data_IF_915640910325
#
_entry.id   IF_915640910325
#
_cell.length_a   1.000
_cell.length_b   1.000
_cell.length_c   1.000
_cell.angle_alpha   90.00
_cell.angle_beta   90.00
_cell.angle_gamma   90.00
#
_symmetry.space_group_name_H-M   'P 1'
#
loop_
_entity.id
_entity.type
_entity.pdbx_description
1 polymer ?
#
# COMPACT_ATOMS: atom_id res chain seq x y z
N UNK A 1 -24.87 4.24 -21.90
CA UNK A 1 -23.42 4.35 -21.98
C UNK A 1 -23.41 5.71 -21.16
N UNK A 2 -22.99 4.97 -19.55
CA UNK A 2 -22.75 6.03 -18.67
C UNK A 2 -21.22 6.55 -19.19
N UNK A 3 -20.71 8.06 -19.57
CA UNK A 3 -20.13 8.77 -19.96
C UNK A 3 -18.93 8.65 -18.66
N UNK A 4 -18.16 7.80 -18.03
CA UNK A 4 -17.64 7.59 -17.39
C UNK A 4 -15.52 7.75 -17.32
N UNK A 5 -15.05 9.04 -16.77
CA UNK A 5 -13.80 8.66 -16.82
C UNK A 5 -13.06 8.66 -16.06
N UNK A 6 -12.23 7.37 -16.42
CA UNK A 6 -11.18 6.96 -15.29
C UNK A 6 -10.47 7.85 -15.01
N UNK A 7 -10.05 8.19 -13.42
CA UNK A 7 -8.88 8.81 -13.22
C UNK A 7 -7.68 8.36 -12.26
N UNK A 8 -6.80 8.31 -12.36
CA UNK A 8 -5.62 7.44 -11.72
C UNK A 8 -5.83 7.73 -10.03
N UNK A 9 -6.37 8.64 -9.48
CA UNK A 9 -6.38 8.62 -7.96
C UNK A 9 -7.30 9.71 -7.66
N UNK A 10 -7.98 9.98 -6.84
CA UNK A 10 -8.13 10.85 -5.87
C UNK A 10 -8.45 10.63 -4.32
N UNK A 11 -8.52 11.83 -3.70
CA UNK A 11 -8.60 11.83 -2.86
C UNK A 11 -10.41 12.06 -1.70
N UNK A 12 -10.59 11.04 -0.85
CA UNK A 12 -12.15 11.02 -0.30
C UNK A 12 -11.57 11.13 1.32
N UNK A 13 -12.69 12.27 1.91
CA UNK A 13 -12.69 12.42 2.97
C UNK A 13 -13.82 11.64 3.67
N UNK A 14 -13.47 10.78 5.05
CA UNK A 14 -14.92 10.33 5.13
C UNK A 14 -14.78 10.64 6.96
N UNK A 15 -16.41 10.81 6.74
CA UNK A 15 -17.12 11.38 8.24
C UNK A 15 -17.48 10.60 8.79
N UNK A 16 -17.28 9.67 9.89
CA UNK A 16 -18.13 9.00 10.71
C UNK A 16 -16.79 7.24 10.59
N UNK A 17 -17.01 6.40 11.48
CA UNK A 17 -16.15 5.50 11.74
C UNK A 17 -17.20 4.09 11.13
N UNK A 18 -18.40 4.13 11.51
CA UNK A 18 -19.54 3.25 10.60
C UNK A 18 -19.38 3.10 9.48
N UNK A 19 -18.98 1.90 8.69
CA UNK A 19 -19.15 2.60 6.71
C UNK A 19 -20.73 2.38 6.59
N UNK A 20 -21.25 1.83 6.83
CA UNK A 20 -23.01 1.94 6.48
C UNK A 20 -23.35 3.49 7.00
N UNK A 21 -22.90 4.06 7.87
CA UNK A 21 -23.39 5.53 7.82
C UNK A 21 -22.30 6.64 7.80
N UNK A 22 -20.90 6.21 6.89
CA UNK A 22 -20.15 7.43 6.61
C UNK A 22 -20.24 7.96 5.23
N UNK A 23 -20.23 9.51 5.94
CA UNK A 23 -20.67 10.26 4.81
C UNK A 23 -19.04 10.41 3.73
N UNK A 24 -18.76 10.23 2.70
CA UNK A 24 -18.06 10.56 1.85
C UNK A 24 -17.73 11.59 0.86
N UNK A 25 -16.90 12.32 0.87
CA UNK A 25 -16.93 13.40 -0.29
C UNK A 25 -15.35 13.35 -0.71
N UNK A 26 -15.84 12.78 -2.23
CA UNK A 26 -14.76 12.88 -3.34
C UNK A 26 -14.01 13.66 -3.52
N UNK A 27 -12.41 14.32 -3.43
CA UNK A 27 -12.03 15.17 -4.37
C UNK A 27 -11.45 14.73 -5.15
N UNK A 28 -10.56 15.66 -6.53
CA UNK A 28 -10.01 15.56 -7.66
C UNK A 28 -9.64 16.88 -8.34
N UNK A 29 -8.31 16.86 -8.72
CA UNK A 29 -8.48 17.94 -9.78
C UNK A 29 -9.22 18.18 -10.94
N UNK A 30 -9.30 19.49 -11.08
CA UNK A 30 -10.21 19.31 -12.75
C UNK A 30 -9.02 20.46 -13.79
N UNK A 31 -9.02 19.62 -15.20
CA UNK A 31 -8.62 20.10 -15.79
C UNK A 31 -8.54 21.74 -16.35
N UNK A 32 -7.60 21.95 -17.63
CA UNK A 32 -8.41 23.57 -17.98
C UNK A 32 -9.53 23.29 -18.81
N UNK A 33 -9.88 22.45 -19.47
CA UNK A 33 -11.36 22.33 -20.02
C UNK A 33 -12.50 21.50 -19.49
N UNK A 34 -11.97 21.91 -17.99
CA UNK A 34 -13.27 21.55 -17.01
C UNK A 34 -13.77 19.65 -16.52
N UNK A 35 -12.48 18.72 -17.07
CA UNK A 35 -12.95 17.84 -17.11
C UNK A 35 -12.01 17.14 -15.37
N UNK A 36 -12.21 16.08 -14.75
CA UNK A 36 -11.84 15.72 -14.11
C UNK A 36 -10.02 15.34 -14.40
N UNK A 37 -9.56 15.55 -13.32
CA UNK A 37 -7.93 14.83 -13.10
C UNK A 37 -7.45 14.44 -11.91
N UNK A 38 -6.32 13.31 -12.00
CA UNK A 38 -6.08 12.81 -10.84
C UNK A 38 -5.68 13.99 -9.78
N UNK A 39 -5.85 13.57 -8.59
CA UNK A 39 -5.62 14.37 -7.57
C UNK A 39 -4.13 14.39 -6.98
N UNK A 40 -3.28 13.65 -7.38
CA UNK A 40 -1.69 13.73 -7.10
C UNK A 40 -1.40 12.98 -8.46
N UNK A 41 -0.40 13.78 -8.94
CA UNK A 41 0.31 13.75 -9.96
C UNK A 41 2.46 13.28 -9.74
N UNK A 42 2.85 13.00 -10.58
CA UNK A 42 4.13 12.60 -10.19
C UNK A 42 4.79 14.49 -10.31
N UNK A 43 6.21 13.85 -9.54
CA UNK A 43 6.86 15.45 -9.40
C UNK A 43 7.73 15.74 -10.27
N UNK A 44 8.29 14.89 -11.20
CA UNK A 44 8.88 14.26 -12.27
C UNK A 44 8.18 14.67 -13.66
N UNK A 45 6.78 14.77 -13.31
CA UNK A 45 5.74 14.51 -14.94
C UNK A 45 5.43 13.22 -15.36
N UNK A 46 6.41 12.25 -15.27
CA UNK A 46 6.50 11.01 -15.99
C UNK A 46 5.23 10.51 -15.58
N UNK A 47 4.24 9.65 -15.92
CA UNK A 47 3.23 9.26 -16.26
C UNK A 47 2.08 9.25 -14.76
N UNK A 48 1.67 8.30 -14.05
CA UNK A 48 0.69 8.65 -12.81
C UNK A 48 1.39 7.81 -11.60
N UNK A 49 0.59 8.51 -10.15
CA UNK A 49 0.23 7.72 -9.68
C UNK A 49 -0.61 7.15 -8.95
N UNK A 50 -0.38 6.08 -8.67
CA UNK A 50 -1.43 5.20 -7.67
C UNK A 50 -1.01 5.05 -5.89
N UNK A 51 -1.88 5.57 -5.07
CA UNK A 51 -1.78 5.66 -3.53
C UNK A 51 -1.23 4.22 -3.41
N UNK A 52 -0.36 4.02 -2.76
CA UNK A 52 -0.68 2.69 -1.80
C UNK A 52 -0.71 2.65 -0.67
N UNK A 53 0.06 2.69 0.56
CA UNK A 53 -0.18 2.97 1.98
C UNK A 53 -0.32 5.04 2.49
N UNK A 54 -0.53 5.26 3.29
CA UNK A 54 -0.07 6.27 4.09
C UNK A 54 -0.13 6.51 5.74
N UNK A 55 0.85 7.01 6.44
CA UNK A 55 0.73 7.14 7.92
C UNK A 55 0.93 8.55 8.58
N UNK A 56 0.27 8.61 9.73
CA UNK A 56 0.35 10.21 10.17
C UNK A 56 1.36 10.02 10.88
N UNK A 57 1.73 10.71 11.42
CA UNK A 57 3.34 11.44 11.95
C UNK A 57 2.82 12.67 13.04
N UNK A 58 3.67 13.25 13.71
CA UNK A 58 3.81 15.07 14.42
C UNK A 58 4.65 15.37 13.28
N UNK A 59 5.45 14.51 12.27
CA UNK A 59 5.94 15.66 11.20
C UNK A 59 4.72 15.41 10.00
N UNK A 60 3.94 14.92 9.90
CA UNK A 60 2.92 15.05 9.05
C UNK A 60 2.31 13.84 8.38
N UNK A 61 1.46 13.69 7.47
CA UNK A 61 1.22 12.73 6.63
C UNK A 61 2.27 12.40 5.51
N UNK A 62 2.38 10.89 5.69
CA UNK A 62 3.41 10.18 4.57
C UNK A 62 2.63 9.41 3.58
N UNK A 63 2.46 9.53 2.66
CA UNK A 63 2.00 8.79 1.53
C UNK A 63 3.37 7.76 0.90
N UNK A 64 3.17 7.11 0.51
CA UNK A 64 3.67 5.80 0.00
C UNK A 64 3.10 5.58 -1.55
N UNK A 65 3.86 6.31 -2.62
CA UNK A 65 3.27 6.21 -4.48
C UNK A 65 3.69 5.45 -4.96
N UNK A 66 2.96 4.71 -5.58
CA UNK A 66 3.81 3.79 -7.07
C UNK A 66 3.66 4.85 -8.66
N UNK A 67 4.44 4.55 -9.15
CA UNK A 67 4.19 5.44 -10.10
C UNK A 67 4.39 4.76 -11.06
N UNK A 68 3.88 4.68 -12.26
CA UNK A 68 2.93 4.38 -13.42
C UNK A 68 3.21 5.14 -14.82
N UNK A 69 3.71 3.96 -15.43
CA UNK A 69 3.97 4.36 -16.83
C UNK A 69 2.77 3.30 -18.01
N UNK A 70 2.46 3.85 -19.26
CA UNK A 70 2.00 2.89 -20.17
C UNK A 70 2.76 2.04 -20.64
N UNK A 71 2.37 0.81 -20.53
CA UNK A 71 3.20 -0.69 -21.58
C UNK A 71 2.43 -0.61 -22.08
N UNK A 72 3.28 -1.80 -23.47
CA UNK A 72 2.47 -2.87 -23.90
C UNK A 72 1.39 -3.82 -23.20
N UNK A 73 0.36 -4.18 -23.93
CA UNK A 73 -0.46 -5.66 -23.10
C UNK A 73 -1.53 -5.75 -22.82
N UNK A 74 -2.50 -6.81 -22.30
CA UNK A 74 -3.98 -6.77 -22.37
C UNK A 74 -3.89 -5.38 -21.67
N UNK A 75 -5.49 -4.68 -22.15
CA UNK A 75 -6.15 -3.67 -21.84
C UNK A 75 -5.96 -3.66 -20.31
N UNK A 76 -6.53 -4.13 -19.55
CA UNK A 76 -6.17 -4.36 -17.99
C UNK A 76 -4.99 -4.07 -17.37
N UNK A 77 -3.78 -4.44 -18.46
CA UNK A 77 -2.53 -4.44 -18.06
C UNK A 77 -1.47 -3.91 -18.74
N UNK A 78 -2.22 -2.63 -18.98
CA UNK A 78 -1.47 -1.88 -20.41
C UNK A 78 -0.27 -1.22 -19.22
N UNK A 79 0.34 -1.09 -18.66
CA UNK A 79 1.05 -0.96 -17.67
C UNK A 79 2.03 -1.31 -17.06
N UNK A 80 3.03 -0.60 -16.32
CA UNK A 80 4.35 -0.86 -14.99
C UNK A 80 4.47 -0.03 -14.50
N UNK A 81 5.31 -0.75 -13.88
CA UNK A 81 5.46 -0.05 -12.19
C UNK A 81 7.21 0.32 -12.72
N UNK A 82 6.97 1.43 -12.23
CA UNK A 82 8.23 2.34 -12.28
C UNK A 82 9.31 2.55 -11.15
N UNK A 83 8.57 3.47 -10.20
CA UNK A 83 8.92 3.36 -8.95
C UNK A 83 8.06 3.48 -7.92
N UNK A 84 8.99 3.58 -6.54
CA UNK A 84 8.08 4.23 -5.58
C UNK A 84 8.30 5.32 -4.96
N UNK A 85 7.21 6.58 -4.82
CA UNK A 85 7.82 7.80 -3.96
C UNK A 85 6.77 8.00 -2.83
N UNK A 86 7.58 8.60 -2.15
CA UNK A 86 7.09 9.07 -0.39
C UNK A 86 6.28 10.61 -0.82
N UNK A 87 5.45 10.41 -0.71
CA UNK A 87 4.84 11.95 -0.77
C UNK A 87 5.08 12.30 0.72
N UNK A 88 5.35 13.52 1.54
CA UNK A 88 5.36 14.16 3.16
C UNK A 88 4.33 15.70 2.72
N UNK A 89 2.87 15.69 3.74
CA UNK A 89 2.23 16.32 3.47
C UNK A 89 1.95 16.75 4.98
N UNK A 90 2.49 18.41 4.79
CA UNK A 90 3.48 19.03 6.14
C UNK A 90 1.80 19.32 6.83
N UNK A 91 1.00 19.78 6.38
CA UNK A 91 -0.48 20.20 6.64
C UNK A 91 -1.70 19.80 6.61
N UNK A 92 -2.01 18.51 6.84
CA UNK A 92 -2.79 17.20 6.65
C UNK A 92 -4.00 17.60 7.12
N UNK A 93 -4.17 18.51 8.48
CA UNK A 93 -5.20 19.34 9.02
C UNK A 93 -6.06 20.22 8.12
N UNK A 94 -5.12 20.61 6.99
CA UNK A 94 -5.83 21.80 5.78
C UNK A 94 -6.70 20.69 5.17
N UNK A 95 -7.67 21.45 4.23
CA UNK A 95 -8.36 20.75 3.34
C UNK A 95 -7.77 20.18 2.00
N UNK A 96 -7.98 19.09 1.47
CA UNK A 96 -6.72 17.91 0.54
C UNK A 96 -6.38 19.19 -0.18
N UNK A 97 -7.25 20.33 -1.04
CA UNK A 97 -6.85 21.23 -1.86
C UNK A 97 -6.00 22.34 -1.23
N UNK A 98 -5.23 22.51 0.15
CA UNK A 98 -4.62 23.05 0.56
C UNK A 98 -3.29 22.16 0.66
N UNK A 99 -3.25 21.35 0.58
CA UNK A 99 -1.81 20.20 1.31
C UNK A 99 -0.95 21.03 0.56
N UNK A 100 0.16 21.14 1.53
CA UNK A 100 1.18 21.12 1.04
C UNK A 100 2.52 19.67 0.94
N UNK A 101 2.01 19.36 -0.48
CA UNK A 101 2.90 18.11 -1.00
C UNK A 101 4.14 17.95 -1.56
N UNK A 102 5.02 17.89 -0.88
CA UNK A 102 6.43 17.38 -1.21
C UNK A 102 6.68 15.89 -1.45
N UNK A 103 7.44 15.59 -2.49
CA UNK A 103 7.71 14.49 -3.31
C UNK A 103 8.94 13.67 -3.46
N UNK A 104 9.39 12.81 -3.03
CA UNK A 104 10.66 12.27 -3.12
C UNK A 104 11.12 10.67 -4.17
N UNK A 105 11.73 10.52 -4.47
CA UNK A 105 11.89 9.13 -5.07
C UNK A 105 12.58 8.59 -3.99
N UNK A 106 11.61 7.23 -3.78
CA UNK A 106 12.64 6.16 -2.58
C UNK A 106 13.70 5.74 -3.52
N UNK A 107 15.07 6.11 -3.09
CA UNK A 107 16.34 5.42 -3.97
C UNK A 107 16.58 4.07 -4.44
N UNK A 108 15.26 3.08 -3.04
CA UNK A 108 15.52 1.50 -3.74
C UNK A 108 14.51 1.13 -4.57
N UNK A 109 13.17 1.88 -4.38
CA UNK A 109 12.29 1.43 -5.03
C UNK A 109 12.36 1.60 -6.55
N UNK A 110 12.31 0.30 -7.63
CA UNK A 110 12.07 0.08 -8.44
C UNK A 110 10.82 -1.05 -9.38
N UNK A 111 11.03 -1.41 -10.70
CA UNK A 111 9.77 -2.60 -10.95
C UNK A 111 10.16 -3.38 -10.45
N UNK A 112 10.60 -4.06 -9.74
CA UNK A 112 10.53 -5.16 -8.90
C UNK A 112 10.88 -5.20 -7.54
N UNK A 113 11.09 -4.04 -6.67
CA UNK A 113 11.26 -3.91 -5.51
C UNK A 113 10.36 -2.65 -5.46
N UNK A 114 8.74 -2.88 -4.26
CA UNK A 114 8.44 -1.77 -4.14
C UNK A 114 8.20 -1.66 -2.60
N UNK A 115 8.63 -0.23 -2.00
CA UNK A 115 7.52 0.47 -0.39
C UNK A 115 6.55 0.09 -0.52
N UNK A 116 6.32 0.45 1.08
CA UNK A 116 4.89 0.86 1.30
C UNK A 116 3.39 0.15 1.15
N UNK A 117 3.62 -0.86 0.90
CA UNK A 117 2.30 -1.76 0.32
C UNK A 117 1.54 -1.78 1.64
N UNK A 118 2.13 -1.88 3.06
CA UNK A 118 1.85 -1.45 4.40
C UNK A 118 2.62 -0.80 5.18
N UNK A 119 2.28 0.43 5.79
CA UNK A 119 2.92 1.06 6.69
C UNK A 119 2.26 0.58 8.10
N UNK A 120 3.39 0.93 9.34
CA UNK A 120 3.02 0.10 11.15
C UNK A 120 3.75 0.89 11.85
N UNK A 121 2.81 2.30 12.60
CA UNK A 121 3.88 2.64 13.89
C UNK A 121 4.03 1.87 14.86
N UNK A 122 4.79 1.14 15.35
CA UNK A 122 5.17 0.75 16.32
C UNK A 122 6.11 1.13 17.11
N UNK A 123 6.50 0.88 18.56
CA UNK A 123 7.87 0.79 19.48
C UNK A 123 8.86 2.05 19.04
N UNK A 124 8.18 3.22 18.15
CA UNK A 124 8.77 4.76 18.09
C UNK A 124 9.02 4.58 16.69
N UNK A 125 8.82 3.66 16.15
CA UNK A 125 9.02 2.95 14.02
C UNK A 125 8.44 2.90 13.58
N UNK A 126 8.46 3.47 12.37
CA UNK A 126 7.65 2.77 11.31
C UNK A 126 8.07 2.13 10.10
N UNK A 127 7.43 0.57 10.51
CA UNK A 127 7.52 -0.40 9.76
C UNK A 127 7.08 -0.19 8.18
N UNK A 128 8.02 -0.20 7.14
CA UNK A 128 7.44 -0.12 6.07
C UNK A 128 7.60 -1.40 5.55
N UNK A 129 6.16 -2.18 5.13
CA UNK A 129 6.49 -3.13 4.36
C UNK A 129 5.85 -3.04 2.88
N UNK A 130 7.32 -3.84 2.11
CA UNK A 130 6.96 -3.95 0.74
C UNK A 130 6.89 -5.01 -0.17
N UNK A 131 7.51 -5.05 -1.16
CA UNK A 131 7.74 -6.66 -2.29
C UNK A 131 9.12 -6.48 -2.64
N UNK A 132 9.54 -7.49 -3.18
CA UNK A 132 10.66 -8.04 -4.13
C UNK A 132 9.88 -9.55 -4.65
N UNK A 133 10.27 -9.29 -6.18
CA UNK A 133 9.54 -9.96 -7.25
C UNK A 133 11.07 -11.13 -7.70
N UNK A 134 10.93 -12.24 -7.87
CA UNK A 134 12.08 -13.44 -8.20
C UNK A 134 12.14 -12.52 -9.84
N UNK A 135 12.97 -13.15 -10.68
CA UNK A 135 13.72 -12.36 -11.63
C UNK A 135 13.56 -13.31 -12.54
N UNK A 136 12.86 -14.07 -12.53
CA UNK A 136 12.00 -15.38 -13.92
C UNK A 136 10.55 -14.91 -13.87
N UNK A 137 10.38 -14.91 -15.46
CA UNK A 137 9.06 -15.06 -16.23
C UNK A 137 7.59 -15.42 -16.26
N UNK A 138 6.59 -14.51 -16.80
CA UNK A 138 5.64 -14.18 -16.33
C UNK A 138 4.91 -13.64 -15.32
N UNK A 139 3.91 -14.11 -14.51
CA UNK A 139 3.72 -13.34 -13.29
C UNK A 139 4.70 -14.04 -11.99
N UNK A 140 5.67 -13.32 -11.57
CA UNK A 140 6.86 -13.36 -10.91
C UNK A 140 6.34 -13.57 -9.52
N UNK A 141 6.48 -14.51 -8.43
CA UNK A 141 6.27 -14.57 -7.16
C UNK A 141 6.74 -13.65 -6.63
N UNK A 142 6.07 -12.50 -5.71
CA UNK A 142 6.07 -11.72 -4.58
C UNK A 142 6.45 -11.93 -3.24
N UNK A 143 7.52 -11.78 -2.55
CA UNK A 143 7.74 -12.12 -1.37
C UNK A 143 7.84 -10.57 -0.31
N UNK A 144 7.23 -10.69 0.76
CA UNK A 144 7.80 -9.80 1.51
C UNK A 144 8.80 -8.73 2.17
N UNK A 145 9.18 -7.89 2.22
CA UNK A 145 10.37 -7.27 2.91
C UNK A 145 10.04 -6.25 3.75
N UNK A 146 10.80 -5.92 5.02
CA UNK A 146 10.12 -4.97 5.85
C UNK A 146 11.26 -4.24 5.52
N UNK A 147 11.48 -3.03 5.78
CA UNK A 147 12.16 -1.59 5.96
C UNK A 147 11.62 -1.03 7.58
N UNK A 148 12.49 -0.11 8.36
CA UNK A 148 11.98 0.49 9.28
C UNK A 148 12.50 1.85 9.17
N UNK A 149 12.13 2.88 9.84
CA UNK A 149 12.63 4.31 10.16
C UNK A 149 12.41 4.78 11.52
N UNK A 150 13.22 5.63 12.27
CA UNK A 150 12.36 6.22 13.34
C UNK A 150 10.98 6.87 12.54
N UNK A 151 10.19 6.81 13.92
CA UNK A 151 8.80 7.30 12.69
C UNK A 151 8.82 8.87 12.81
N UNK A 152 9.48 9.90 13.67
CA UNK A 152 10.01 11.35 13.51
C UNK A 152 11.27 11.66 12.15
N UNK A 153 11.30 10.06 11.65
CA UNK A 153 12.33 10.85 10.53
C UNK A 153 12.38 10.03 9.06
N UNK A 154 10.88 9.50 9.10
CA UNK A 154 10.26 8.87 7.47
C UNK A 154 10.74 9.22 6.36
N UNK A 155 10.80 10.79 6.16
CA UNK A 155 11.71 11.39 5.33
C UNK A 155 12.68 11.16 4.77
N UNK A 156 13.84 10.93 5.98
CA UNK A 156 15.22 11.15 6.18
C UNK A 156 15.51 9.00 5.74
N UNK A 157 16.22 9.15 4.54
CA UNK A 157 16.23 7.70 3.48
C UNK A 157 17.29 7.13 4.37
N UNK A 158 18.75 7.79 4.79
CA UNK A 158 19.98 7.34 5.51
C UNK A 158 19.20 6.84 6.79
N UNK A 159 18.17 7.05 7.35
CA UNK A 159 17.88 6.41 8.61
C UNK A 159 17.22 4.81 8.53
N UNK A 160 17.09 4.53 7.44
CA UNK A 160 15.94 3.34 7.19
C UNK A 160 16.93 2.03 7.41
N UNK A 161 16.35 1.16 8.02
CA UNK A 161 16.89 -0.03 8.30
C UNK A 161 16.45 -1.41 7.73
N UNK A 162 16.95 -2.08 6.82
CA UNK A 162 16.57 -3.15 6.27
C UNK A 162 16.35 -4.88 6.75
N UNK A 163 15.27 -5.41 7.40
CA UNK A 163 15.13 -6.35 7.84
C UNK A 163 16.29 -7.87 7.15
N UNK A 164 16.51 -8.34 7.28
CA UNK A 164 17.75 -9.22 6.97
C UNK A 164 17.96 -10.31 8.12
N UNK A 165 18.02 -11.89 7.98
CA UNK A 165 18.47 -12.78 8.76
C UNK A 165 18.46 -12.37 10.46
N UNK A 166 17.40 -11.41 10.62
CA UNK A 166 16.92 -11.58 11.69
C UNK A 166 18.13 -10.27 12.33
N UNK A 167 18.68 -9.27 11.65
CA UNK A 167 19.13 -8.38 11.59
C UNK A 167 18.87 -7.01 11.18
N UNK A 168 18.43 -5.90 11.74
CA UNK A 168 18.55 -4.43 10.84
C UNK A 168 20.23 -4.17 9.95
N UNK A 169 19.94 -3.98 8.95
CA UNK A 169 21.40 -3.37 8.11
C UNK A 169 20.72 -2.13 7.53
N UNK A 170 21.72 -1.54 6.98
CA UNK A 170 21.79 -0.28 5.70
C UNK A 170 21.27 -0.09 4.68
N UNK A 171 21.88 -1.28 4.00
CA UNK A 171 21.88 -1.65 2.38
C UNK A 171 20.53 -2.49 1.93
N UNK A 172 20.08 -1.90 1.15
CA UNK A 172 18.43 -2.36 0.56
C UNK A 172 18.98 -3.32 0.08
N UNK A 173 20.26 -3.67 -0.58
CA UNK A 173 20.03 -4.58 -1.56
C UNK A 173 19.83 -5.97 -0.82
N UNK A 174 20.29 -5.66 0.98
CA UNK A 174 20.31 -7.20 1.39
C UNK A 174 19.15 -7.20 2.35
N UNK A 175 18.02 -6.17 2.09
CA UNK A 175 16.79 -7.00 2.49
C UNK A 175 16.37 -8.78 2.10
N UNK A 176 15.80 -9.08 3.34
CA UNK A 176 15.82 -10.51 3.36
C UNK A 176 14.54 -10.55 3.52
N UNK A 177 14.04 -11.50 2.73
CA UNK A 177 12.60 -12.13 2.86
C UNK A 177 11.96 -12.45 4.09
N UNK A 178 11.22 -11.87 4.36
CA UNK A 178 9.98 -12.18 5.63
C UNK A 178 8.82 -12.98 5.61
N UNK A 179 8.47 -13.01 4.40
CA UNK A 179 7.15 -14.15 3.90
C UNK A 179 7.18 -14.36 2.75
N UNK A 180 6.96 -15.37 1.63
CA UNK A 180 6.92 -15.85 0.81
C UNK A 180 5.51 -16.00 0.55
N UNK A 181 5.00 -15.76 -1.27
CA UNK A 181 4.45 -15.73 -1.81
C UNK A 181 3.21 -14.82 -1.24
N UNK A 182 3.21 -13.52 -0.74
CA UNK A 182 2.33 -12.66 -1.06
C UNK A 182 1.63 -11.93 -2.01
N UNK A 183 0.68 -10.83 -2.15
CA UNK A 183 0.58 -10.31 -2.95
C UNK A 183 1.01 -8.65 -3.36
N UNK A 184 1.07 -8.02 -4.03
CA UNK A 184 1.61 -6.76 -4.02
C UNK A 184 1.06 -5.47 -3.29
N UNK A 185 -0.41 -6.09 -2.58
CA UNK A 185 -1.07 -4.96 -2.39
C UNK A 185 -1.95 -5.84 -1.03
N UNK A 186 -1.43 -5.34 0.18
CA UNK A 186 -1.85 -6.35 1.72
C UNK A 186 -1.93 -4.92 2.75
N UNK A 187 -2.30 -5.36 4.05
CA UNK A 187 -1.95 -4.54 4.77
C UNK A 187 -1.45 -5.48 6.03
N UNK A 188 -0.90 -4.86 7.15
CA UNK A 188 -0.10 -5.54 8.13
C UNK A 188 -0.64 -4.63 9.20
N UNK A 189 -1.37 -4.93 10.43
CA UNK A 189 -2.10 -4.61 11.71
C UNK A 189 -1.35 -5.35 12.93
N UNK A 190 -1.92 -4.62 13.86
CA UNK A 190 -1.48 -5.52 15.50
C UNK A 190 -2.82 -5.44 15.79
N UNK A 191 -3.13 -6.50 16.14
CA UNK A 191 -4.10 -7.14 17.07
C UNK A 191 -4.20 -7.35 18.53
N UNK A 192 -5.09 -6.35 19.05
CA UNK A 192 -4.55 -6.47 20.71
C UNK A 192 -4.85 -7.65 20.99
N UNK A 193 -6.23 -8.04 21.17
CA UNK A 193 -6.69 -9.49 21.73
C UNK A 193 -5.91 -10.70 21.53
N UNK A 194 -5.35 -11.04 20.18
CA UNK A 194 -4.33 -12.08 20.34
C UNK A 194 -3.08 -12.02 20.34
N UNK A 195 -3.11 -10.58 20.61
CA UNK A 195 -1.50 -10.22 20.71
C UNK A 195 -0.64 -10.65 20.09
N UNK A 196 -1.04 -9.97 18.44
CA UNK A 196 -0.17 -10.51 17.29
C UNK A 196 -0.57 -9.71 16.10
N UNK A 197 0.59 -9.64 15.00
CA UNK A 197 0.19 -9.01 14.07
C UNK A 197 -0.02 -9.70 13.36
N UNK A 198 -1.17 -9.54 12.13
CA UNK A 198 -1.57 -9.62 10.96
C UNK A 198 -1.56 -9.53 10.12
N UNK A 199 -1.64 -10.39 8.81
CA UNK A 199 -0.63 -9.83 6.98
C UNK A 199 -2.39 -10.39 6.63
N UNK A 200 -3.04 -9.40 6.13
CA UNK A 200 -3.87 -9.77 4.94
C UNK A 200 -3.79 -9.30 3.86
N UNK A 201 -3.97 -10.15 2.88
CA UNK A 201 -3.71 -10.20 1.45
C UNK A 201 -4.75 -11.14 0.34
N UNK A 202 -4.65 -10.83 -1.01
CA UNK A 202 -5.42 -11.61 -1.81
C UNK A 202 -4.18 -12.86 -2.05
N UNK A 203 -4.65 -14.14 -1.80
CA UNK A 203 -3.57 -15.47 -2.22
C UNK A 203 -3.47 -15.63 -3.69
N UNK A 204 -1.98 -15.73 -4.25
CA UNK A 204 -1.51 -15.38 -5.48
C UNK A 204 -1.85 -13.97 -6.19
N UNK A 205 -1.98 -13.17 -5.28
CA UNK A 205 -2.40 -11.47 -6.21
C UNK A 205 -3.39 -11.24 -6.64
N UNK A 206 -3.97 -12.65 -8.10
CA UNK A 206 -5.05 -12.67 -8.36
C UNK A 206 -6.18 -13.62 -8.47
N UNK A 207 -6.82 -13.71 -7.27
CA UNK A 207 -7.69 -15.04 -7.26
C UNK A 207 -8.71 -14.41 -6.11
N UNK A 208 -9.75 -15.34 -5.73
CA UNK A 208 -11.16 -15.02 -4.97
C UNK A 208 -10.59 -15.46 -3.83
N UNK A 209 -9.19 -15.93 -3.33
CA UNK A 209 -9.18 -16.39 -2.15
C UNK A 209 -8.57 -15.08 -1.37
N UNK A 210 -8.90 -14.85 0.19
CA UNK A 210 -8.46 -13.82 1.11
C UNK A 210 -8.06 -14.79 2.13
N UNK A 211 -6.28 -14.63 2.36
CA UNK A 211 -5.70 -15.45 3.12
C UNK A 211 -5.38 -14.55 4.48
N UNK A 212 -5.24 -14.77 5.35
CA UNK A 212 -4.01 -14.45 6.35
C UNK A 212 -3.03 -14.85 7.25
N UNK A 213 -2.50 -14.19 7.62
CA UNK A 213 -1.21 -14.70 8.47
C UNK A 213 -0.74 -14.30 9.53
N UNK A 214 -0.13 -14.75 10.85
CA UNK A 214 -0.10 -14.54 12.13
C UNK A 214 1.47 -14.59 11.91
N UNK A 215 1.93 -13.27 12.95
CA UNK A 215 2.86 -13.16 13.61
C UNK A 215 3.25 -12.38 15.09
N UNK A 216 4.51 -12.82 15.66
CA UNK A 216 4.59 -12.80 17.05
C UNK A 216 5.23 -11.05 17.05
N UNK A 217 5.99 -10.83 15.96
CA UNK A 217 6.66 -9.56 15.50
C UNK A 217 6.09 -9.00 14.24
N UNK A 218 6.15 -7.73 13.97
CA UNK A 218 6.23 -7.31 12.97
C UNK A 218 6.89 -7.16 11.54
N UNK A 219 8.67 -7.81 12.36
CA UNK A 219 9.22 -8.40 10.67
C UNK A 219 8.84 -9.78 10.94
N UNK A 220 7.95 -10.64 11.48
CA UNK A 220 7.91 -12.09 11.93
C UNK A 220 8.48 -12.75 12.87
N UNK A 221 8.60 -13.94 12.95
CA UNK A 221 8.50 -15.02 11.41
C UNK A 221 6.68 -14.88 11.19
N UNK A 222 6.43 -15.08 9.95
CA UNK A 222 4.93 -15.49 9.69
C UNK A 222 4.77 -16.43 9.23
N UNK A 223 3.25 -17.06 9.97
CA UNK A 223 3.12 -18.67 10.08
C UNK A 223 2.40 -18.99 8.45
N UNK A 224 2.02 -20.20 8.53
CA UNK A 224 1.27 -20.39 7.55
C UNK A 224 0.15 -19.98 7.13
N UNK A 225 -0.32 -19.56 5.85
CA UNK A 225 -1.44 -18.88 5.35
C UNK A 225 -2.47 -19.49 5.44
N UNK A 226 -3.34 -18.76 6.01
CA UNK A 226 -5.18 -19.07 6.38
C UNK A 226 -6.47 -18.43 5.58
N UNK A 227 -7.06 -19.54 5.03
CA UNK A 227 -8.00 -18.91 4.26
C UNK A 227 -9.23 -18.51 4.73
N UNK A 228 -9.46 -17.15 4.70
CA UNK A 228 -10.94 -16.52 5.71
C UNK A 228 -11.99 -16.41 5.14
N UNK A 229 -11.73 -15.92 3.79
CA UNK A 229 -12.80 -15.54 2.55
C UNK A 229 -12.86 -16.00 1.19
N UNK A 230 -14.04 -16.42 0.86
CA UNK A 230 -13.95 -16.26 -1.02
C UNK A 230 -14.63 -14.97 -1.40
N UNK A 231 -14.04 -14.69 -2.08
CA UNK A 231 -14.94 -13.39 -3.10
C UNK A 231 -15.85 -14.11 -3.91
N UNK A 232 -17.25 -13.98 -3.68
CA UNK A 232 -18.24 -14.77 -4.73
C UNK A 232 -18.18 -14.20 -6.12
N UNK A 233 -17.77 -12.99 -6.40
CA UNK A 233 -18.09 -12.29 -7.65
C UNK A 233 -17.27 -12.91 -8.53
N UNK A 234 -16.03 -13.40 -7.70
CA UNK A 234 -15.36 -13.77 -9.57
C UNK A 234 -15.78 -15.39 -10.00
N UNK A 235 -16.82 -15.79 -9.45
CA UNK A 235 -18.01 -16.87 -9.97
C UNK A 235 -18.87 -15.66 -11.38
N UNK A 236 -18.97 -14.89 -11.24
CA UNK A 236 -19.83 -14.11 -11.99
C UNK A 236 -20.07 -14.09 -13.61
N UNK A 237 -18.58 -13.53 -13.83
CA UNK A 237 -17.94 -13.49 -14.83
C UNK A 237 -16.66 -13.62 -15.12
N UNK A 238 -16.21 -14.24 -16.23
CA UNK A 238 -14.99 -14.78 -16.21
C UNK A 238 -13.85 -13.10 -15.94
N UNK A 239 -14.46 -12.40 -16.57
CA UNK A 239 -13.72 -11.25 -16.92
C UNK A 239 -13.83 -10.33 -14.98
N UNK A 240 -14.51 -11.14 -14.66
CA UNK A 240 -13.86 -10.60 -12.86
C UNK A 240 -12.84 -11.31 -12.40
N UNK A 241 -12.03 -10.35 -11.48
CA UNK A 241 -11.31 -11.17 -11.36
C UNK A 241 -11.03 -10.25 -9.86
N UNK A 242 -10.37 -10.44 -8.85
CA UNK A 242 -10.62 -10.35 -7.30
C UNK A 242 -8.75 -9.88 -6.83
N UNK A 243 -8.79 -8.65 -6.61
CA UNK A 243 -7.21 -8.43 -5.64
C UNK A 243 -7.30 -7.69 -4.91
N UNK A 244 -5.88 -7.08 -4.12
CA UNK A 244 -5.86 -6.18 -2.95
C UNK A 244 -6.62 -5.84 -2.03
N UNK A 245 -6.62 -7.33 -1.65
CA UNK A 245 -7.51 -7.44 -0.18
C UNK A 245 -6.74 -6.71 0.77
N UNK A 246 -7.38 -5.85 1.54
CA UNK A 246 -6.53 -5.60 2.92
C UNK A 246 -7.47 -5.51 4.55
N UNK A 247 -7.14 -5.34 5.45
CA UNK A 247 -7.46 -5.12 6.22
C UNK A 247 -7.89 -3.93 7.11
N UNK A 248 -8.92 -3.17 7.71
CA UNK A 248 -9.22 -2.05 7.72
C UNK A 248 -9.39 -1.93 9.32
N UNK A 249 -8.22 -1.84 10.66
CA UNK A 249 -8.05 -2.09 11.37
C UNK A 249 -8.88 -0.54 12.46
N UNK A 250 -8.59 0.13 11.88
CA UNK A 250 -9.16 1.66 11.97
C UNK A 250 -10.81 1.58 11.99
N UNK A 251 -11.44 0.90 11.46
CA UNK A 251 -13.01 0.63 11.41
C UNK A 251 -13.26 -0.63 12.16
N UNK A 252 -12.70 -1.21 12.47
CA UNK A 252 -12.94 -2.09 13.48
C UNK A 252 -13.51 -1.06 15.01
N UNK A 253 -14.77 -1.98 15.39
CA UNK A 253 -15.44 -1.86 16.61
C UNK A 253 -15.52 -2.34 17.90
N UNK A 254 -14.24 -3.70 17.82
CA UNK A 254 -14.26 -4.08 19.09
C UNK A 254 -12.07 -4.64 18.68
N UNK A 255 -11.44 -4.76 19.61
CA UNK A 255 -10.21 -5.42 19.42
C UNK A 255 -10.06 -6.29 19.07
N UNK A 256 -10.96 -7.14 18.77
CA UNK A 256 -10.97 -8.92 18.08
C UNK A 256 -11.43 -8.95 17.08
N UNK A 257 -12.13 -7.82 16.09
CA UNK A 257 -12.09 -7.48 15.41
C UNK A 257 -11.42 -7.14 14.22
N UNK A 258 -11.93 -7.91 13.21
CA UNK A 258 -10.72 -7.43 11.56
C UNK A 258 -11.94 -7.11 10.42
N UNK A 259 -11.64 -6.11 10.02
CA UNK A 259 -12.47 -5.42 8.91
C UNK A 259 -11.86 -5.49 7.80
#
# INVERSE_FOLDING_TARGET
RVDSQLINNSAAIQNGREPADAALAFIHRTLADGGPAAFLQPADGVGWLWPYHGVRTAEGLFLFLLQIEPAEGPAAFGFRLVSTWLGKIANPDEPPERWDLSQRKIPWGNERRLFGSSVLLQGGYCYIYGTVEDAAGGFPAKHMIVARAPADRIGDFDSWRFFSEGHWVAEADRAGRVCENVASEFSVSYQPAPGRYVLVYTEGGLSPEIVLRFSPGPEGPWGAPERVFRCPEAGWDPRIFCYAAKGHPELAAAADELV
#
